data_IF_192668917701
#
_entry.id   IF_192668917701
#
_cell.length_a   1.000
_cell.length_b   1.000
_cell.length_c   1.000
_cell.angle_alpha   90.00
_cell.angle_beta   90.00
_cell.angle_gamma   90.00
#
_symmetry.space_group_name_H-M   'P 1'
#
loop_
_entity.id
_entity.type
_entity.pdbx_description
1 polymer ?
#
# COMPACT_ATOMS: atom_id res chain seq x y z
N UNK A 1 -13.87 -24.94 -38.67
CA UNK A 1 -14.52 -25.79 -37.13
C UNK A 1 -12.73 -25.43 -36.67
N UNK A 2 -12.43 -23.97 -36.15
CA UNK A 2 -11.04 -23.97 -35.53
C UNK A 2 -11.98 -23.18 -34.55
N UNK A 3 -11.42 -24.25 -32.90
CA UNK A 3 -11.75 -24.26 -31.86
C UNK A 3 -10.96 -23.06 -31.43
N UNK A 4 -11.63 -21.53 -30.98
CA UNK A 4 -11.00 -20.27 -30.29
C UNK A 4 -10.80 -20.70 -28.41
N UNK A 5 -9.75 -21.34 -28.30
CA UNK A 5 -9.80 -21.75 -26.98
C UNK A 5 -9.38 -19.75 -26.05
N UNK A 6 -10.94 -19.70 -25.37
CA UNK A 6 -10.54 -18.49 -24.43
C UNK A 6 -9.67 -18.98 -23.54
N UNK A 7 -8.42 -18.63 -23.30
CA UNK A 7 -7.47 -18.36 -21.90
C UNK A 7 -8.26 -17.80 -20.76
N UNK A 8 -9.18 -17.89 -20.02
CA UNK A 8 -10.75 -17.59 -19.07
C UNK A 8 -9.22 -18.06 -17.83
N UNK A 9 -8.43 -17.18 -16.95
CA UNK A 9 -7.51 -17.04 -15.91
C UNK A 9 -8.72 -17.19 -14.93
N UNK A 10 -8.65 -18.79 -14.17
CA UNK A 10 -9.40 -19.08 -13.17
C UNK A 10 -9.37 -18.31 -12.09
N UNK A 11 -8.43 -17.30 -11.72
CA UNK A 11 -8.55 -16.40 -10.31
C UNK A 11 -9.03 -15.16 -10.66
N UNK A 12 -9.58 -14.75 -11.54
CA UNK A 12 -10.38 -13.75 -11.97
C UNK A 12 -11.43 -13.42 -12.90
N UNK A 13 -12.27 -14.71 -12.78
CA UNK A 13 -13.68 -14.50 -13.36
C UNK A 13 -13.46 -13.99 -14.64
N UNK A 14 -14.27 -13.89 -15.12
CA UNK A 14 -15.07 -13.18 -16.56
C UNK A 14 -14.84 -11.81 -16.50
N UNK A 15 -14.77 -10.98 -15.83
CA UNK A 15 -15.27 -9.63 -15.59
C UNK A 15 -13.71 -9.11 -15.96
N UNK A 16 -13.54 -8.46 -17.07
CA UNK A 16 -12.85 -7.29 -17.63
C UNK A 16 -12.90 -5.85 -16.11
N UNK A 17 -12.21 -5.52 -15.59
CA UNK A 17 -12.39 -4.77 -15.12
C UNK A 17 -12.49 -3.08 -15.77
N UNK A 18 -13.93 -3.07 -15.83
CA UNK A 18 -14.26 -1.85 -16.36
C UNK A 18 -13.67 -0.75 -15.36
N UNK A 19 -12.81 0.23 -15.51
CA UNK A 19 -13.05 1.59 -14.69
C UNK A 19 -14.30 2.08 -14.58
N UNK A 20 -14.58 1.81 -13.09
CA UNK A 20 -15.85 2.62 -13.20
C UNK A 20 -14.90 4.13 -12.42
N UNK A 21 -15.60 5.06 -13.56
CA UNK A 21 -15.38 6.64 -13.10
C UNK A 21 -16.83 6.24 -12.06
N UNK A 22 -15.74 6.63 -10.69
CA UNK A 22 -16.04 7.14 -9.31
C UNK A 22 -16.53 8.68 -9.94
N UNK A 23 -17.79 8.67 -9.97
CA UNK A 23 -19.00 9.75 -9.66
C UNK A 23 -19.00 9.73 -8.17
N UNK A 24 -17.82 10.77 -7.40
CA UNK A 24 -18.00 10.79 -6.20
C UNK A 24 -19.64 11.08 -5.62
N UNK A 25 -20.15 10.72 -5.34
CA UNK A 25 -21.51 10.88 -4.70
C UNK A 25 -21.28 12.58 -4.11
N UNK A 26 -21.04 13.38 -4.17
CA UNK A 26 -21.22 14.80 -3.54
C UNK A 26 -22.56 14.68 -3.63
N UNK A 27 -23.29 14.46 -2.49
CA UNK A 27 -24.53 14.62 -1.99
C UNK A 27 -24.37 16.45 -2.26
N UNK A 28 -25.10 17.01 -3.01
CA UNK A 28 -25.42 18.10 -3.64
C UNK A 28 -24.98 19.40 -2.61
N UNK A 29 -24.61 20.66 -2.55
CA UNK A 29 -25.67 21.74 -2.58
C UNK A 29 -24.58 22.82 -4.05
N UNK A 30 -25.36 22.84 -4.84
CA UNK A 30 -25.56 23.75 -6.01
C UNK A 30 -25.42 25.33 -5.73
N UNK A 31 -23.78 25.37 -6.68
CA UNK A 31 -23.62 26.94 -6.78
C UNK A 31 -22.90 27.15 -7.43
N UNK A 32 -22.76 27.67 -8.76
CA UNK A 32 -21.53 28.38 -9.48
C UNK A 32 -20.54 27.88 -9.86
N UNK A 33 -20.32 27.97 -11.28
CA UNK A 33 -19.16 28.00 -12.06
C UNK A 33 -17.65 28.74 -11.37
N UNK A 34 -16.47 27.77 -10.99
CA UNK A 34 -15.39 27.88 -11.09
C UNK A 34 -14.90 26.74 -11.42
N UNK A 35 -13.64 26.62 -12.22
CA UNK A 35 -12.87 25.56 -13.07
C UNK A 35 -12.55 24.70 -11.05
N UNK A 36 -13.48 23.63 -11.02
CA UNK A 36 -12.19 22.62 -10.09
C UNK A 36 -11.01 22.57 -10.20
N UNK A 37 -9.75 22.79 -10.12
CA UNK A 37 -8.87 22.62 -9.98
C UNK A 37 -8.58 21.21 -9.25
N UNK A 38 -9.29 20.02 -9.91
CA UNK A 38 -8.68 18.51 -8.78
C UNK A 38 -7.32 18.36 -8.56
N UNK A 39 -7.39 18.72 -7.33
CA UNK A 39 -5.75 18.28 -7.08
C UNK A 39 -5.83 16.82 -7.28
N UNK A 40 -4.70 16.14 -7.39
CA UNK A 40 -4.22 14.55 -7.27
C UNK A 40 -4.03 14.17 -5.75
N UNK A 41 -2.89 15.50 -5.16
CA UNK A 41 -2.92 15.29 -3.61
C UNK A 41 -2.71 16.39 -2.63
N UNK A 42 -2.34 16.39 -1.52
CA UNK A 42 -2.45 14.99 -0.66
C UNK A 42 -3.44 14.70 -0.48
N UNK A 43 -3.43 12.98 -0.18
CA UNK A 43 -4.40 12.36 0.25
C UNK A 43 -4.35 12.20 1.28
N UNK A 44 -5.90 12.12 1.21
CA UNK A 44 -6.42 12.05 2.88
C UNK A 44 -7.16 10.34 3.17
N UNK A 45 -7.14 9.83 2.07
CA UNK A 45 -8.30 8.69 2.05
C UNK A 45 -7.52 7.42 2.39
N UNK A 46 -7.94 6.35 3.33
CA UNK A 46 -7.30 5.26 3.18
C UNK A 46 -8.02 4.05 1.79
N UNK A 47 -6.97 3.84 1.02
CA UNK A 47 -7.46 2.77 0.11
C UNK A 47 -7.71 0.82 0.78
N UNK A 48 -8.86 0.64 0.83
CA UNK A 48 -9.20 -0.49 1.35
C UNK A 48 -9.65 -1.87 0.03
N UNK A 49 -9.28 -2.65 0.07
CA UNK A 49 -9.25 -3.71 -0.89
C UNK A 49 -10.19 -4.62 0.04
N UNK A 50 -11.16 -4.26 -0.34
CA UNK A 50 -12.71 -4.84 0.48
C UNK A 50 -13.58 -6.52 -0.36
N UNK A 51 -13.61 -6.42 -1.30
CA UNK A 51 -13.79 -7.56 -2.55
C UNK A 51 -13.49 -8.38 -2.55
N UNK A 52 -14.27 -9.90 -2.49
CA UNK A 52 -14.18 -10.80 -2.26
C UNK A 52 -14.51 -11.52 -3.42
N UNK A 53 -14.31 -12.89 -4.23
CA UNK A 53 -15.53 -13.37 -5.01
C UNK A 53 -15.67 -14.63 -4.19
N UNK A 54 -16.53 -14.80 -3.14
CA UNK A 54 -16.84 -16.26 -2.79
C UNK A 54 -17.03 -17.22 -3.17
N UNK A 55 -17.75 -17.17 -4.54
CA UNK A 55 -17.94 -18.28 -5.13
C UNK A 55 -16.75 -19.41 -5.71
N UNK A 56 -15.82 -18.78 -6.37
CA UNK A 56 -14.57 -19.04 -7.00
C UNK A 56 -13.62 -19.63 -5.95
N UNK A 57 -13.64 -18.62 -4.59
CA UNK A 57 -12.95 -19.25 -3.30
C UNK A 57 -13.58 -20.21 -2.94
N UNK A 58 -14.63 -20.67 -2.50
CA UNK A 58 -15.14 -21.84 -1.74
C UNK A 58 -14.86 -23.06 -2.78
N UNK A 59 -14.98 -23.11 -3.85
CA UNK A 59 -15.06 -24.23 -5.07
C UNK A 59 -13.37 -24.40 -4.21
N UNK A 60 -12.73 -23.70 -4.69
CA UNK A 60 -11.02 -23.98 -4.33
C UNK A 60 -10.70 -24.44 -2.92
N UNK A 61 -11.13 -23.83 -1.63
CA UNK A 61 -11.10 -23.56 -0.82
C UNK A 61 -11.70 -25.69 -0.35
N UNK A 62 -12.63 -25.96 -0.78
CA UNK A 62 -13.25 -27.26 -0.51
C UNK A 62 -12.50 -28.65 -1.73
N UNK A 63 -12.07 -28.43 -2.68
CA UNK A 63 -11.39 -28.85 -3.56
C UNK A 63 -9.82 -29.35 -2.92
N UNK A 64 -9.18 -28.65 -2.17
CA UNK A 64 -7.89 -28.19 -1.20
C UNK A 64 -8.42 -28.78 0.07
N UNK A 65 -9.09 -28.43 0.72
CA UNK A 65 -10.07 -29.61 2.27
C UNK A 65 -10.08 -30.92 1.86
N UNK A 66 -10.69 -31.43 0.78
CA UNK A 66 -10.70 -32.92 0.71
C UNK A 66 -9.20 -33.45 -0.17
N UNK A 67 -8.49 -32.73 -0.24
CA UNK A 67 -7.13 -33.10 -0.29
C UNK A 67 -6.10 -33.27 1.07
N UNK A 68 -6.33 -32.61 1.94
CA UNK A 68 -5.90 -32.24 3.09
C UNK A 68 -5.99 -33.24 4.04
N UNK A 69 -4.81 -33.13 4.98
CA UNK A 69 -4.85 -34.72 5.60
C UNK A 69 -5.61 -34.37 7.63
N UNK A 70 -6.09 -32.83 6.99
CA UNK A 70 -6.45 -32.54 8.44
C UNK A 70 -8.00 -31.58 7.83
N UNK A 71 -8.85 -31.84 7.16
CA UNK A 71 -9.94 -31.59 6.80
C UNK A 71 -10.64 -30.74 7.44
N UNK A 72 -11.28 -29.32 7.07
CA UNK A 72 -11.98 -28.51 7.64
C UNK A 72 -13.46 -29.35 8.25
N UNK A 73 -13.87 -28.95 9.33
CA UNK A 73 -15.25 -29.06 9.92
C UNK A 73 -16.23 -28.71 9.15
N UNK A 74 -17.59 -29.14 9.41
CA UNK A 74 -18.17 -28.44 7.61
C UNK A 74 -18.95 -27.22 8.64
N UNK A 75 -18.79 -26.89 9.65
CA UNK A 75 -19.29 -25.72 10.91
C UNK A 75 -18.78 -24.75 9.87
N UNK A 76 -17.36 -24.75 10.06
CA UNK A 76 -16.10 -23.31 10.03
C UNK A 76 -16.42 -23.61 7.67
N UNK A 77 -16.53 -24.43 7.06
CA UNK A 77 -17.23 -24.27 5.46
C UNK A 77 -18.54 -23.57 5.45
N UNK A 78 -19.29 -23.98 6.33
CA UNK A 78 -20.62 -23.03 5.73
C UNK A 78 -20.63 -21.79 6.47
N UNK A 79 -19.47 -21.40 7.36
CA UNK A 79 -19.27 -20.02 8.02
C UNK A 79 -18.44 -19.35 6.75
N UNK A 80 -17.60 -20.07 6.47
CA UNK A 80 -16.75 -19.50 5.87
C UNK A 80 -17.49 -19.36 4.10
N UNK A 81 -18.50 -20.05 3.39
CA UNK A 81 -19.15 -20.31 2.64
C UNK A 81 -20.63 -18.87 2.74
N UNK A 82 -20.75 -18.52 3.74
CA UNK A 82 -22.01 -17.50 4.21
C UNK A 82 -21.08 -16.32 4.64
N UNK A 83 -20.14 -15.85 4.61
CA UNK A 83 -19.34 -14.80 4.96
C UNK A 83 -19.67 -13.75 4.02
N UNK A 84 -20.14 -12.37 4.21
CA UNK A 84 -20.37 -11.29 3.48
C UNK A 84 -19.51 -10.39 4.20
N UNK A 85 -18.92 -9.76 4.00
CA UNK A 85 -18.27 -8.70 4.61
C UNK A 85 -18.93 -7.33 5.36
N UNK A 86 -20.24 -6.99 4.67
CA UNK A 86 -21.20 -5.95 4.86
C UNK A 86 -22.29 -6.63 5.40
N UNK A 87 -22.57 -7.72 6.21
CA UNK A 87 -23.14 -8.44 6.98
C UNK A 87 -22.93 -9.62 7.98
N UNK A 88 -21.35 -9.44 7.88
CA UNK A 88 -20.77 -9.80 9.11
C UNK A 88 -20.86 -9.04 10.51
N UNK A 89 -21.09 -10.05 11.69
CA UNK A 89 -21.14 -9.56 13.08
C UNK A 89 -19.58 -9.36 13.71
N UNK A 90 -19.25 -8.92 14.77
CA UNK A 90 -18.46 -8.85 15.04
C UNK A 90 -17.65 -10.35 15.91
N UNK A 91 -18.72 -11.04 16.58
CA UNK A 91 -18.81 -12.58 16.68
C UNK A 91 -18.40 -13.76 15.58
N UNK A 92 -19.22 -13.79 14.75
CA UNK A 92 -19.24 -14.59 13.15
C UNK A 92 -17.42 -14.13 13.08
N UNK A 93 -16.95 -12.45 12.62
CA UNK A 93 -15.45 -12.21 12.51
C UNK A 93 -14.37 -13.02 13.20
N UNK A 94 -15.34 -12.95 14.53
CA UNK A 94 -13.67 -13.70 15.37
C UNK A 94 -13.76 -15.51 15.57
N UNK A 95 -15.01 -15.83 15.28
CA UNK A 95 -15.18 -17.13 15.09
C UNK A 95 -14.15 -17.77 13.87
N UNK A 96 -14.60 -16.78 12.57
CA UNK A 96 -13.70 -17.31 11.42
C UNK A 96 -12.47 -16.94 11.42
N UNK A 97 -12.24 -16.17 12.48
CA UNK A 97 -10.51 -15.67 12.45
C UNK A 97 -10.12 -16.92 12.80
N UNK A 98 -10.12 -17.01 14.52
CA UNK A 98 -9.85 -17.76 15.37
C UNK A 98 -9.69 -19.15 14.58
N UNK A 99 -10.44 -19.51 13.78
CA UNK A 99 -10.98 -21.26 13.49
C UNK A 99 -9.51 -20.99 12.19
N UNK A 100 -9.80 -20.05 11.46
CA UNK A 100 -8.49 -19.53 9.67
C UNK A 100 -7.57 -19.84 10.68
N UNK A 101 -6.77 -19.06 11.58
CA UNK A 101 -5.51 -19.18 11.96
C UNK A 101 -5.00 -20.73 12.65
N UNK A 102 -6.17 -21.05 13.41
CA UNK A 102 -5.84 -22.68 14.10
C UNK A 102 -6.01 -23.51 12.51
N UNK A 103 -6.00 -23.33 11.28
CA UNK A 103 -5.87 -24.25 10.20
C UNK A 103 -4.64 -23.96 9.88
N UNK A 104 -4.47 -22.21 9.50
CA UNK A 104 -3.13 -21.85 8.75
C UNK A 104 -1.60 -22.60 10.06
N UNK A 105 -1.86 -22.53 10.60
CA UNK A 105 -0.88 -23.77 11.75
C UNK A 105 -0.89 -24.80 11.21
N UNK A 106 -1.96 -25.59 10.75
CA UNK A 106 -1.63 -27.12 10.56
C UNK A 106 -1.93 -27.35 8.78
N UNK A 107 -2.18 -26.60 8.29
CA UNK A 107 -2.16 -26.88 6.82
C UNK A 107 -0.43 -26.15 5.63
N UNK A 108 -0.17 -26.91 4.74
CA UNK A 108 1.00 -26.46 3.83
C UNK A 108 0.74 -25.07 3.62
N UNK A 109 1.94 -24.21 3.61
CA UNK A 109 1.87 -22.83 3.24
C UNK A 109 1.17 -22.91 1.39
N UNK A 110 1.49 -24.08 1.31
CA UNK A 110 0.83 -24.45 -0.65
C UNK A 110 -0.81 -24.05 -0.75
N UNK A 111 -1.73 -24.08 0.36
CA UNK A 111 -2.65 -24.83 0.50
C UNK A 111 -3.98 -23.90 0.84
N UNK A 112 -2.83 -22.97 1.63
CA UNK A 112 -3.89 -21.91 2.91
C UNK A 112 -4.73 -20.77 1.86
N UNK A 113 -4.22 -20.47 0.98
CA UNK A 113 -4.23 -18.79 0.26
C UNK A 113 -5.96 -18.61 0.16
N UNK A 114 -6.93 -19.43 0.23
CA UNK A 114 -7.96 -19.53 0.02
C UNK A 114 -8.96 -18.75 0.97
N UNK A 115 -8.39 -19.22 2.25
CA UNK A 115 -7.90 -18.94 3.75
C UNK A 115 -7.46 -17.33 4.30
N UNK A 116 -6.69 -17.00 3.83
CA UNK A 116 -5.99 -15.91 3.76
C UNK A 116 -7.14 -14.71 2.75
N UNK A 117 -7.56 -15.20 1.79
CA UNK A 117 -8.52 -14.28 0.99
C UNK A 117 -9.67 -14.07 2.21
N UNK A 118 -9.94 -14.92 2.97
CA UNK A 118 -11.01 -14.31 3.76
C UNK A 118 -10.55 -13.37 5.22
N UNK A 119 -9.30 -13.69 5.74
CA UNK A 119 -8.59 -13.36 6.75
C UNK A 119 -8.41 -11.43 6.21
N UNK A 120 -7.97 -11.73 5.46
CA UNK A 120 -7.73 -10.11 5.01
C UNK A 120 -8.81 -9.16 5.32
N UNK A 121 -10.12 -9.61 5.21
CA UNK A 121 -11.23 -9.03 4.94
C UNK A 121 -11.69 -8.96 6.80
N UNK A 122 -11.05 -9.69 7.33
CA UNK A 122 -11.51 -10.35 8.75
C UNK A 122 -10.74 -8.58 9.60
N UNK A 123 -10.14 -8.02 9.28
CA UNK A 123 -8.89 -7.27 9.70
C UNK A 123 -10.43 -6.32 10.17
N UNK A 124 -11.42 -5.69 9.51
CA UNK A 124 -12.38 -4.44 10.04
C UNK A 124 -12.61 -4.72 11.34
N UNK A 125 -13.20 -5.78 11.35
CA UNK A 125 -13.41 -5.90 13.41
C UNK A 125 -11.96 -6.13 14.40
N UNK A 126 -12.56 -5.26 15.16
CA UNK A 126 -11.29 -4.70 15.70
C UNK A 126 -11.20 -6.20 16.46
N UNK A 127 -11.89 -7.21 17.11
CA UNK A 127 -11.37 -7.96 18.20
C UNK A 127 -10.38 -9.42 16.86
N UNK A 128 -10.86 -9.40 15.85
CA UNK A 128 -10.63 -9.89 14.87
C UNK A 128 -9.05 -9.39 14.31
N UNK A 129 -9.07 -8.41 13.97
CA UNK A 129 -7.84 -7.88 13.88
C UNK A 129 -6.66 -8.13 15.32
N UNK A 130 -7.06 -7.56 16.47
CA UNK A 130 -6.54 -7.56 17.47
C UNK A 130 -5.67 -9.71 17.81
N UNK A 131 -6.58 -10.19 17.05
CA UNK A 131 -5.96 -12.24 16.91
C UNK A 131 -4.98 -12.01 16.36
N UNK A 132 -5.31 -11.49 15.09
CA UNK A 132 -4.43 -11.41 13.21
C UNK A 132 -2.88 -11.23 13.63
N UNK A 133 -3.09 -9.89 14.75
CA UNK A 133 -1.98 -9.49 14.70
C UNK A 133 -1.70 -9.68 16.88
N UNK A 134 -1.83 -10.90 16.84
CA UNK A 134 -1.11 -11.46 18.41
C UNK A 134 -0.08 -11.60 17.66
N UNK A 135 1.08 -11.11 18.49
CA UNK A 135 2.72 -11.73 17.95
C UNK A 135 3.46 -13.40 17.60
N UNK A 136 2.17 -13.80 18.42
CA UNK A 136 2.43 -15.55 17.31
C UNK A 136 1.72 -15.58 16.08
N UNK A 137 0.83 -15.39 15.73
CA UNK A 137 -0.04 -15.59 14.78
C UNK A 137 0.41 -14.35 13.87
N UNK A 138 1.35 -13.08 14.22
CA UNK A 138 1.55 -12.42 12.96
C UNK A 138 2.94 -12.80 12.60
N UNK A 139 3.95 -13.41 13.09
CA UNK A 139 4.84 -14.08 13.47
C UNK A 139 4.88 -15.24 11.88
N UNK A 140 4.01 -15.89 12.53
CA UNK A 140 3.75 -17.31 11.58
C UNK A 140 3.18 -17.16 10.21
N UNK A 141 1.85 -15.99 10.17
CA UNK A 141 1.65 -15.21 8.51
C UNK A 141 2.82 -14.86 7.99
N UNK A 142 3.42 -14.06 8.89
CA UNK A 142 5.46 -13.70 8.35
C UNK A 142 5.71 -14.57 7.65
N UNK A 143 5.96 -15.67 8.04
CA UNK A 143 7.42 -16.88 8.04
C UNK A 143 5.86 -17.44 6.74
N UNK A 144 5.20 -17.56 6.58
CA UNK A 144 4.53 -18.37 5.28
C UNK A 144 4.45 -17.67 4.52
N UNK A 145 5.14 -16.49 4.52
CA UNK A 145 4.62 -15.16 3.42
C UNK A 145 6.02 -14.12 2.68
N UNK A 146 6.90 -14.58 3.91
CA UNK A 146 7.76 -13.74 3.35
C UNK A 146 9.22 -13.97 3.89
N UNK A 147 9.40 -15.05 4.90
CA UNK A 147 10.56 -15.99 5.40
C UNK A 147 11.48 -17.22 4.46
N UNK A 148 10.45 -17.46 3.33
CA UNK A 148 10.74 -18.66 2.63
C UNK A 148 11.56 -18.38 1.13
N UNK A 149 12.78 -18.65 1.05
CA UNK A 149 13.14 -19.05 -0.42
C UNK A 149 12.24 -19.06 -1.64
N UNK A 150 11.49 -19.77 -1.60
CA UNK A 150 10.39 -20.42 -2.42
C UNK A 150 8.45 -19.16 -2.18
N UNK A 151 8.93 -18.26 -2.31
CA UNK A 151 7.90 -17.34 -1.89
C UNK A 151 6.65 -17.80 -2.41
N UNK A 152 5.60 -18.02 -2.02
CA UNK A 152 4.46 -18.43 -2.34
C UNK A 152 3.82 -16.83 -2.30
N UNK A 153 3.45 -17.15 -3.96
CA UNK A 153 2.35 -15.72 -5.06
C UNK A 153 1.32 -15.31 -4.66
N UNK A 154 0.66 -16.40 -3.98
CA UNK A 154 -0.73 -15.73 -3.62
C UNK A 154 -0.48 -15.87 -1.83
N UNK A 155 0.32 -16.31 -1.37
CA UNK A 155 0.07 -15.68 -0.02
C UNK A 155 0.80 -14.41 0.65
N UNK A 156 1.81 -14.24 -0.54
CA UNK A 156 2.08 -12.77 -0.42
C UNK A 156 1.18 -11.96 -1.00
N UNK A 157 0.71 -11.78 -2.11
CA UNK A 157 -0.52 -10.91 -2.29
C UNK A 157 -1.47 -10.80 -0.92
N UNK A 158 -1.83 -12.11 -0.64
CA UNK A 158 -2.78 -11.88 0.16
C UNK A 158 -2.29 -11.04 1.82
N UNK A 159 -1.29 -11.76 2.24
CA UNK A 159 -0.64 -10.51 3.09
C UNK A 159 -0.17 -9.30 2.45
N UNK A 160 0.05 -8.63 1.56
CA UNK A 160 0.26 -7.59 1.43
C UNK A 160 -1.31 -6.64 1.46
N UNK A 161 -2.07 -7.19 0.71
CA UNK A 161 -3.80 -6.73 0.94
C UNK A 161 -4.27 -7.24 2.43
N UNK A 162 -4.21 -7.96 3.36
CA UNK A 162 -4.07 -7.75 4.57
C UNK A 162 -3.29 -6.24 5.31
N UNK A 163 -2.16 -6.43 4.98
CA UNK A 163 -1.97 -5.03 5.65
C UNK A 163 -2.50 -3.85 4.85
N UNK A 164 -2.69 -3.51 3.80
CA UNK A 164 -3.61 -2.23 2.94
C UNK A 164 -4.63 -2.32 3.60
N UNK A 165 -5.72 -3.50 3.87
CA UNK A 165 -6.98 -3.20 4.82
C UNK A 165 -6.76 -2.68 6.06
N UNK A 166 -5.86 -3.49 6.74
CA UNK A 166 -5.69 -3.04 8.16
C UNK A 166 -5.05 -1.61 8.51
N UNK A 167 -4.36 -1.05 7.87
CA UNK A 167 -4.01 0.29 8.19
C UNK A 167 -5.61 1.18 7.30
N UNK A 168 -6.40 0.59 6.66
CA UNK A 168 -8.07 1.33 6.24
C UNK A 168 -8.91 1.50 7.06
N UNK A 169 -8.55 0.10 7.58
CA UNK A 169 -9.59 -0.24 8.92
C UNK A 169 -9.28 0.31 10.57
N UNK A 170 -7.69 0.70 10.61
CA UNK A 170 -7.32 0.99 11.58
C UNK A 170 -6.67 2.51 12.26
N UNK A 171 -6.53 2.52 10.84
CA UNK A 171 -5.62 4.10 10.82
C UNK A 171 -6.73 5.30 11.06
N UNK A 172 -8.12 5.42 10.44
CA UNK A 172 -9.15 6.24 10.30
C UNK A 172 -9.46 6.55 11.67
N UNK A 173 -10.19 5.53 12.71
CA UNK A 173 -9.95 5.22 14.16
C UNK A 173 -9.27 6.12 14.68
N UNK A 174 -7.76 5.57 14.64
CA UNK A 174 -6.61 5.61 15.69
C UNK A 174 -6.40 7.29 15.66
N UNK A 175 -6.75 7.78 14.36
CA UNK A 175 -6.04 9.32 13.56
C UNK A 175 -7.53 10.18 14.73
N UNK A 176 -8.79 9.57 14.55
CA UNK A 176 -9.45 10.44 15.03
C UNK A 176 -9.52 9.98 16.72
N UNK A 177 -9.58 9.18 17.41
CA UNK A 177 -8.41 8.95 18.84
C UNK A 177 -7.59 10.29 19.44
N UNK A 178 -7.17 10.52 18.42
CA UNK A 178 -5.55 11.39 18.52
C UNK A 178 -6.03 12.59 18.11
N UNK A 179 -6.65 13.14 17.28
CA UNK A 179 -7.67 14.36 17.25
C UNK A 179 -8.00 14.82 18.79
N UNK A 180 -8.89 14.14 18.86
CA UNK A 180 -9.81 14.52 19.98
C UNK A 180 -9.35 14.56 21.04
N UNK A 181 -8.29 13.68 21.69
CA UNK A 181 -7.57 13.80 22.48
C UNK A 181 -6.53 15.06 22.33
N UNK A 182 -6.17 15.55 21.33
CA UNK A 182 -5.15 16.87 21.01
C UNK A 182 -6.46 18.10 21.55
N UNK A 183 -7.34 18.16 21.47
CA UNK A 183 -8.24 18.87 21.31
C UNK A 183 -8.29 19.10 22.73
N UNK A 184 -8.71 17.64 23.42
CA UNK A 184 -9.06 17.90 25.13
C UNK A 184 -8.15 17.72 26.00
N UNK A 185 -7.12 18.43 25.80
CA UNK A 185 -5.84 18.66 26.74
C UNK A 185 -6.08 19.89 27.34
N UNK A 186 -7.06 20.32 28.46
CA UNK A 186 -7.66 20.65 29.66
C UNK A 186 -8.08 19.89 30.70
N UNK A 187 -8.03 18.56 30.43
CA UNK A 187 -8.34 17.59 31.41
C UNK A 187 -7.53 16.60 32.12
N UNK A 188 -7.10 16.52 32.82
CA UNK A 188 -5.65 16.11 34.05
C UNK A 188 -5.66 14.51 33.78
N UNK A 189 -6.60 13.91 33.04
CA UNK A 189 -6.44 12.50 33.58
C UNK A 189 -6.38 11.69 32.20
N UNK A 190 -6.19 12.21 30.92
CA UNK A 190 -6.22 11.24 30.00
C UNK A 190 -4.74 10.45 29.42
N UNK A 191 -5.47 9.17 29.45
CA UNK A 191 -4.36 7.90 29.55
C UNK A 191 -3.96 8.10 27.87
N UNK A 192 -3.07 7.80 27.40
CA UNK A 192 -2.04 7.67 26.50
C UNK A 192 -2.88 7.02 25.25
N UNK A 193 -2.93 7.28 24.18
CA UNK A 193 -3.36 6.08 23.02
C UNK A 193 -2.86 4.99 22.51
N UNK A 194 -4.05 4.08 22.66
CA UNK A 194 -3.44 2.88 22.70
C UNK A 194 -2.80 2.68 20.96
N UNK A 195 -1.67 2.43 20.58
CA UNK A 195 -1.32 1.94 19.05
C UNK A 195 -1.56 0.54 19.17
N UNK A 196 -3.24 0.71 17.87
CA UNK A 196 -3.07 -0.71 16.81
C UNK A 196 -2.10 -1.45 17.15
N UNK A 197 -2.19 -2.84 17.57
CA UNK A 197 -1.45 -3.81 17.13
C UNK A 197 -0.64 -3.88 15.52
N UNK A 198 -2.22 -3.93 14.72
CA UNK A 198 -2.27 -3.97 12.91
C UNK A 198 -1.54 -3.02 12.81
N UNK A 199 -1.12 -1.80 13.17
CA UNK A 199 -0.08 -0.54 12.66
C UNK A 199 1.22 -1.04 13.06
N UNK A 200 1.98 -1.63 14.46
CA UNK A 200 2.90 -1.61 14.89
C UNK A 200 3.50 -2.88 14.12
N UNK A 201 2.70 -4.06 13.68
CA UNK A 201 3.16 -4.74 12.73
C UNK A 201 3.39 -4.06 11.30
N UNK A 202 2.69 -3.57 11.29
CA UNK A 202 2.49 -3.23 9.19
C UNK A 202 3.87 -2.21 9.16
N UNK A 203 4.17 -1.46 10.25
CA UNK A 203 4.99 -0.68 10.18
C UNK A 203 6.54 -1.47 10.35
N UNK A 204 6.46 -2.28 11.57
CA UNK A 204 7.48 -3.39 11.56
C UNK A 204 8.03 -4.11 10.34
N UNK A 205 7.11 -4.77 9.36
CA UNK A 205 7.91 -5.30 8.89
C UNK A 205 7.92 -4.38 7.38
N UNK A 206 7.52 -3.47 7.12
CA UNK A 206 7.60 -2.54 5.88
C UNK A 206 8.84 -2.36 5.31
N UNK A 207 10.28 -2.22 6.15
CA UNK A 207 11.10 -2.70 5.60
C UNK A 207 11.92 -4.07 4.61
N UNK A 208 11.60 -4.94 5.57
CA UNK A 208 11.35 -6.36 4.87
C UNK A 208 10.74 -5.97 3.42
N UNK A 209 9.53 -5.81 3.27
CA UNK A 209 8.45 -5.74 1.89
C UNK A 209 9.25 -5.35 1.27
N UNK A 210 10.00 -3.74 1.61
CA UNK A 210 11.20 -2.97 0.41
C UNK A 210 11.94 -3.44 -0.20
N UNK A 211 12.58 -4.68 0.82
CA UNK A 211 13.53 -5.08 0.47
C UNK A 211 12.86 -6.46 -0.95
N UNK A 212 12.21 -6.91 -0.12
CA UNK A 212 11.97 -8.10 -0.99
C UNK A 212 11.44 -7.61 -2.12
N UNK A 213 10.67 -6.31 -2.56
CA UNK A 213 10.79 -5.81 -3.92
C UNK A 213 11.39 -5.44 -4.47
N UNK A 214 12.75 -4.77 -4.23
CA UNK A 214 13.73 -3.95 -4.89
C UNK A 214 14.58 -5.25 -5.12
N UNK A 215 14.90 -6.10 -4.53
CA UNK A 215 15.62 -7.54 -4.63
C UNK A 215 14.51 -8.27 -5.38
N UNK A 216 13.28 -7.74 -5.92
CA UNK A 216 12.51 -8.49 -7.11
C UNK A 216 12.37 -9.95 -6.74
N UNK A 217 12.01 -10.27 -5.80
CA UNK A 217 11.79 -11.71 -4.81
C UNK A 217 10.21 -11.90 -5.35
N UNK A 218 9.58 -10.69 -5.54
CA UNK A 218 8.25 -10.82 -5.92
C UNK A 218 7.75 -10.82 -7.03
N UNK A 219 9.02 -11.09 -7.79
CA UNK A 219 9.06 -10.81 -9.38
C UNK A 219 7.75 -9.35 -9.64
N UNK A 220 8.31 -8.04 -9.10
CA UNK A 220 6.88 -7.07 -9.19
C UNK A 220 6.51 -6.53 -10.26
N UNK A 221 7.84 -6.39 -11.44
CA UNK A 221 7.19 -6.43 -12.57
C UNK A 221 6.22 -7.19 -13.27
N UNK A 222 6.04 -8.60 -13.17
CA UNK A 222 5.44 -9.58 -13.90
C UNK A 222 4.01 -9.44 -13.23
N UNK A 223 3.70 -9.50 -11.75
CA UNK A 223 2.77 -9.44 -11.04
C UNK A 223 1.98 -8.43 -10.95
N UNK A 224 0.89 -7.66 -11.54
CA UNK A 224 -0.24 -7.05 -11.96
C UNK A 224 -0.83 -6.46 -10.25
N UNK A 225 -1.44 -7.65 -10.15
CA UNK A 225 -1.99 -8.05 -8.64
C UNK A 225 -1.25 -7.83 -7.34
N UNK A 226 0.20 -8.06 -6.87
CA UNK A 226 1.02 -7.82 -6.37
C UNK A 226 1.23 -5.92 -6.74
N UNK A 227 1.54 -5.36 -7.53
CA UNK A 227 2.10 -3.81 -7.79
C UNK A 227 0.75 -2.95 -7.05
N UNK A 228 -0.23 -3.64 -7.57
CA UNK A 228 -1.34 -3.16 -7.11
C UNK A 228 -1.44 -2.74 -5.89
N UNK A 229 -1.70 -4.15 -5.23
CA UNK A 229 -1.51 -4.01 -3.68
C UNK A 229 -0.87 -3.25 -2.52
N UNK A 230 0.54 -3.78 -3.27
CA UNK A 230 1.74 -2.82 -2.96
C UNK A 230 1.83 -1.72 -2.49
N UNK A 231 1.64 -0.97 -4.16
CA UNK A 231 1.34 0.75 -4.26
C UNK A 231 0.12 0.82 -3.38
N UNK A 232 -1.23 0.14 -3.15
CA UNK A 232 -1.74 0.92 -1.84
C UNK A 232 -1.50 1.04 -0.35
N UNK A 233 -0.50 -0.47 -0.31
CA UNK A 233 0.37 -0.39 0.72
C UNK A 233 0.73 1.13 1.38
N UNK A 234 1.89 1.39 0.15
CA UNK A 234 2.92 2.64 0.28
C UNK A 234 1.62 3.74 0.25
N UNK A 235 0.72 4.20 -0.68
CA UNK A 235 -0.31 5.06 -0.38
C UNK A 235 -0.68 4.83 1.10
N UNK A 236 -0.91 3.92 1.60
CA UNK A 236 -2.02 4.29 3.02
C UNK A 236 -0.75 4.61 4.33
N UNK A 237 0.31 4.19 4.12
CA UNK A 237 1.59 4.33 4.56
C UNK A 237 1.81 6.10 4.95
N UNK A 238 1.57 6.62 3.80
CA UNK A 238 1.59 7.97 3.14
C UNK A 238 0.60 8.78 3.36
N UNK A 239 -0.85 8.33 3.26
CA UNK A 239 -1.38 9.30 4.06
C UNK A 239 -1.70 9.03 5.76
N UNK A 240 -1.42 8.41 6.30
CA UNK A 240 -1.04 8.25 7.77
C UNK A 240 -0.28 8.92 7.94
N UNK A 241 0.97 9.19 7.06
CA UNK A 241 2.17 9.95 8.24
C UNK A 241 1.66 11.46 7.71
N UNK A 242 0.96 11.63 6.73
CA UNK A 242 0.62 13.36 6.20
C UNK A 242 -0.62 13.63 7.18
N UNK A 243 -1.95 12.73 8.27
CA UNK A 243 -2.29 12.81 8.70
C UNK A 243 -2.36 13.01 9.63
N UNK A 244 -0.75 12.27 10.57
CA UNK A 244 -0.31 12.23 11.71
C UNK A 244 0.64 14.07 11.95
N UNK A 245 0.86 14.36 11.06
CA UNK A 245 1.70 15.27 11.04
C UNK A 245 1.24 16.37 12.04
N UNK A 246 -0.13 16.78 11.66
CA UNK A 246 -0.41 18.53 12.66
C UNK A 246 -0.46 18.23 13.89
N UNK A 247 -0.82 16.72 14.56
CA UNK A 247 -1.23 15.97 16.04
C UNK A 247 -0.17 15.99 16.70
N UNK A 248 1.43 16.73 16.48
CA UNK A 248 2.43 17.21 16.98
C UNK A 248 3.21 15.89 18.39
N UNK A 249 2.70 14.39 17.43
CA UNK A 249 3.19 13.30 17.99
C UNK A 249 4.43 13.57 18.20
N UNK A 250 5.48 13.81 19.12
CA UNK A 250 6.71 14.08 19.71
C UNK A 250 6.88 12.27 20.06
N UNK A 251 8.02 11.65 19.52
CA UNK A 251 8.75 10.50 20.23
C UNK A 251 7.68 9.40 20.33
N UNK A 252 6.75 9.07 20.76
CA UNK A 252 6.11 8.01 21.13
C UNK A 252 5.45 7.10 20.43
N UNK A 253 4.75 7.22 19.57
CA UNK A 253 4.16 5.96 18.50
C UNK A 253 4.47 5.52 17.92
N UNK A 254 5.96 5.72 17.50
CA UNK A 254 6.79 5.19 16.57
C UNK A 254 7.87 5.45 16.32
N UNK A 255 9.30 5.66 16.35
CA UNK A 255 10.44 6.69 15.54
C UNK A 255 10.62 6.38 13.96
N UNK A 256 9.70 4.94 14.05
CA UNK A 256 9.98 4.53 12.88
C UNK A 256 8.87 5.30 11.43
N UNK A 257 7.61 5.86 12.21
CA UNK A 257 7.02 7.10 11.27
C UNK A 257 7.77 8.38 10.58
N UNK A 258 8.99 8.66 11.21
CA UNK A 258 9.59 9.95 11.07
C UNK A 258 10.42 9.70 9.72
N UNK A 259 10.85 8.20 9.65
CA UNK A 259 11.51 7.89 8.33
C UNK A 259 10.66 7.33 7.23
N UNK A 260 9.24 6.95 7.45
CA UNK A 260 8.61 6.45 6.68
C UNK A 260 8.30 7.60 5.14
N UNK A 261 8.21 8.37 5.16
CA UNK A 261 8.09 9.53 4.10
C UNK A 261 9.20 9.37 3.26
N UNK A 262 10.47 9.06 3.74
CA UNK A 262 11.83 9.01 3.22
C UNK A 262 11.97 7.94 2.56
N UNK A 263 11.21 6.97 3.12
CA UNK A 263 10.97 5.41 2.33
C UNK A 263 10.24 5.45 1.25
N UNK A 264 9.09 5.76 1.63
CA UNK A 264 7.81 5.91 0.70
C UNK A 264 8.69 6.18 -0.63
N UNK A 265 8.99 7.84 -0.28
CA UNK A 265 9.54 8.35 -1.34
C UNK A 265 10.66 7.39 -2.72
N UNK A 266 10.73 6.94 -1.66
CA UNK A 266 12.61 6.18 -2.50
C UNK A 266 11.69 4.86 -3.02
N UNK A 267 10.75 4.14 -2.14
CA UNK A 267 10.45 2.92 -2.90
C UNK A 267 9.69 3.23 -4.28
N UNK A 268 8.85 4.11 -3.93
CA UNK A 268 8.33 5.25 -5.52
C UNK A 268 9.30 5.27 -6.68
N UNK A 269 9.97 6.20 -6.50
CA UNK A 269 11.03 6.52 -7.46
C UNK A 269 11.46 5.12 -7.80
N UNK A 270 12.11 4.39 -7.18
CA UNK A 270 12.78 2.80 -7.35
C UNK A 270 11.33 2.04 -8.42
N UNK A 271 10.23 2.03 -8.05
CA UNK A 271 9.08 1.75 -9.05
C UNK A 271 8.96 2.32 -10.08
N UNK A 272 9.12 3.46 -10.08
CA UNK A 272 8.60 3.90 -11.29
C UNK A 272 10.09 4.20 -12.27
N UNK A 273 11.00 3.83 -11.40
CA UNK A 273 12.10 3.84 -12.43
C UNK A 273 12.44 2.69 -13.51
N UNK A 274 11.82 1.86 -13.03
CA UNK A 274 11.49 0.53 -13.87
C UNK A 274 11.43 0.38 -15.36
N UNK A 275 10.60 0.90 -15.29
CA UNK A 275 9.88 1.34 -16.72
C UNK A 275 10.70 2.10 -17.97
N UNK A 276 11.42 3.52 -17.21
CA UNK A 276 12.43 3.90 -17.94
C UNK A 276 13.07 3.22 -18.78
N UNK A 277 13.87 1.95 -19.42
CA UNK A 277 14.75 1.36 -19.44
C UNK A 277 14.25 0.81 -20.47
N UNK A 278 12.89 0.50 -20.79
CA UNK A 278 12.26 -0.14 -22.06
C UNK A 278 11.68 1.46 -22.66
N UNK A 279 11.87 2.30 -22.97
CA UNK A 279 11.06 2.95 -23.39
C UNK A 279 9.71 3.23 -23.56
N UNK A 280 9.20 3.43 -24.28
CA UNK A 280 7.49 3.37 -24.60
C UNK A 280 6.62 2.71 -24.26
N UNK A 281 6.90 1.45 -24.27
CA UNK A 281 6.50 0.16 -24.01
C UNK A 281 6.87 -0.32 -22.62
N UNK A 282 8.10 0.42 -22.19
CA UNK A 282 7.77 0.19 -20.70
C UNK A 282 6.71 0.44 -19.53
N UNK A 283 6.29 1.48 -19.99
CA UNK A 283 4.45 2.11 -19.31
C UNK A 283 3.29 0.40 -18.66
N UNK A 284 3.65 -0.33 -20.27
CA UNK A 284 2.83 -1.34 -19.82
C UNK A 284 3.12 -2.63 -19.02
N UNK A 285 4.58 -2.52 -18.65
CA UNK A 285 5.22 -3.17 -17.10
C UNK A 285 4.28 -3.03 -15.81
N UNK A 286 4.07 -1.62 -16.00
CA UNK A 286 3.72 -1.21 -14.71
C UNK A 286 1.71 -0.97 -13.96
N UNK A 287 0.89 -1.97 -13.53
CA UNK A 287 -0.22 -1.79 -13.45
C UNK A 287 -0.45 -0.20 -13.82
N UNK A 288 -1.67 0.88 -14.00
CA UNK A 288 -2.24 1.83 -13.97
C UNK A 288 -1.76 2.44 -12.48
N UNK A 289 -3.20 1.80 -12.37
CA UNK A 289 -3.48 2.56 -10.44
C UNK A 289 -2.26 2.13 -9.70
N UNK A 290 -1.34 1.06 -9.69
CA UNK A 290 0.08 1.01 -9.14
C UNK A 290 0.52 2.07 -9.43
N UNK A 291 0.71 2.92 -10.49
CA UNK A 291 1.51 4.03 -10.81
C UNK A 291 0.79 5.35 -10.24
N UNK A 292 -0.50 5.56 -10.51
CA UNK A 292 -1.13 6.32 -10.09
C UNK A 292 -0.93 6.60 -8.53
N UNK A 293 -1.48 5.47 -7.53
CA UNK A 293 -1.05 5.68 -6.10
C UNK A 293 0.15 5.77 -6.22
N UNK A 294 1.82 5.33 -6.66
CA UNK A 294 2.70 5.38 -6.39
C UNK A 294 3.18 6.94 -6.89
N UNK A 295 2.70 7.78 -7.63
CA UNK A 295 2.88 9.46 -7.50
C UNK A 295 1.97 10.20 -6.71
N UNK A 296 0.73 9.57 -6.47
CA UNK A 296 -0.32 10.34 -5.49
C UNK A 296 0.70 10.39 -3.88
N UNK A 297 1.50 9.23 -3.87
CA UNK A 297 2.04 8.92 -2.58
C UNK A 297 3.07 9.87 -2.65
N UNK A 298 3.52 10.23 -3.77
CA UNK A 298 5.05 11.14 -3.42
C UNK A 298 4.86 12.56 -3.55
N UNK A 299 3.20 13.11 -4.03
CA UNK A 299 3.18 13.93 -4.59
C UNK A 299 2.75 14.74 -2.26
N UNK A 300 2.18 13.42 -1.80
CA UNK A 300 1.56 13.91 -0.52
C UNK A 300 3.05 13.65 0.31
N UNK A 301 3.66 12.92 -0.08
CA UNK A 301 5.23 12.65 1.12
C UNK A 301 5.66 13.89 0.75
N UNK A 302 5.87 14.77 -0.15
CA UNK A 302 6.67 16.39 -0.63
C UNK A 302 5.89 17.56 -0.07
N UNK A 303 4.06 16.96 0.32
CA UNK A 303 3.76 18.30 0.54
C UNK A 303 4.10 18.11 2.39
N UNK A 304 4.28 16.90 2.86
CA UNK A 304 4.36 16.50 4.24
C UNK A 304 5.78 17.03 4.73
N UNK A 305 6.31 17.39 3.74
CA UNK A 305 7.89 17.28 4.25
C UNK A 305 8.07 18.94 4.62
N UNK A 306 7.02 19.84 3.64
CA UNK A 306 7.36 20.76 3.62
C UNK A 306 5.98 21.85 4.64
N UNK A 307 5.22 20.94 5.09
CA UNK A 307 3.84 21.83 5.51
C UNK A 307 4.34 22.13 7.01
N UNK A 308 3.90 23.56 7.67
CA UNK A 308 4.15 24.00 8.70
C UNK A 308 5.22 24.66 8.73
N UNK A 309 6.36 24.95 8.18
CA UNK A 309 7.32 26.36 8.01
C UNK A 309 6.85 27.16 7.40
N UNK A 310 7.23 27.80 7.82
CA UNK A 310 6.51 30.05 7.66
C UNK A 310 7.92 30.09 6.22
N UNK A 311 7.89 28.76 5.40
CA UNK A 311 8.98 29.10 4.90
C UNK A 311 8.63 29.82 3.15
N UNK A 312 8.86 30.47 2.70
CA UNK A 312 8.38 30.89 1.17
C UNK A 312 8.26 29.66 0.43
N UNK A 313 7.47 29.97 -0.49
CA UNK A 313 6.92 28.84 -1.93
C UNK A 313 8.56 28.15 -2.58
N UNK A 314 9.33 29.38 -2.68
CA UNK A 314 10.91 28.66 -3.05
C UNK A 314 11.62 28.11 -2.45
N UNK A 315 11.55 28.29 -1.00
CA UNK A 315 12.23 27.95 -0.01
C UNK A 315 11.26 26.28 -0.15
N UNK A 316 10.07 25.87 -0.10
CA UNK A 316 9.14 24.87 0.47
C UNK A 316 9.71 24.13 -1.34
N UNK A 317 9.96 24.75 -2.62
CA UNK A 317 10.07 23.67 -3.24
C UNK A 317 11.66 23.37 -3.04
N UNK A 318 12.72 24.10 -2.70
CA UNK A 318 14.14 23.35 -2.97
C UNK A 318 14.17 23.14 -1.59
N UNK A 319 13.58 23.15 -0.48
CA UNK A 319 13.30 21.57 0.39
C UNK A 319 12.74 19.94 -0.43
N UNK A 320 11.93 20.03 -1.51
CA UNK A 320 11.20 18.98 -1.47
C UNK A 320 12.27 18.63 -2.65
N UNK A 321 12.92 19.55 -2.97
CA UNK A 321 14.08 18.73 -4.30
C UNK A 321 14.88 18.12 -3.47
N UNK A 322 15.29 18.60 -2.53
CA UNK A 322 15.97 18.22 -1.89
C UNK A 322 16.24 16.87 -1.23
N UNK A 323 14.93 16.96 -0.52
CA UNK A 323 14.87 15.67 -0.12
C UNK A 323 14.44 14.08 -1.50
N UNK A 324 13.75 14.41 -2.91
CA UNK A 324 13.89 13.72 -3.49
C UNK A 324 14.99 13.39 -4.09
N UNK A 325 15.90 14.84 -3.99
CA UNK A 325 17.44 14.02 -4.51
C UNK A 325 17.94 13.28 -3.43
N UNK A 326 17.60 12.98 -2.20
CA UNK A 326 18.48 12.66 -1.49
C UNK A 326 18.11 11.37 -1.23
N UNK A 327 17.07 10.77 -1.76
CA UNK A 327 15.90 9.83 -2.08
C UNK A 327 16.33 8.79 -2.96
N UNK A 328 16.90 9.77 -3.65
CA UNK A 328 16.89 9.11 -5.41
C UNK A 328 18.78 8.35 -5.08
N UNK A 329 19.84 9.49 -4.75
CA UNK A 329 21.10 8.62 -4.76
C UNK A 329 21.19 7.54 -3.53
N UNK A 330 20.00 7.63 -2.64
CA UNK A 330 19.94 5.93 -1.84
C UNK A 330 19.57 5.11 -2.31
N UNK A 331 19.37 4.64 -4.00
CA UNK A 331 18.83 3.69 -4.84
C UNK A 331 20.50 3.21 -5.24
N UNK A 332 20.75 1.46 -5.43
CA UNK A 332 21.96 1.48 -5.64
C UNK A 332 22.53 1.02 -6.73
N UNK A 333 21.68 1.74 -8.07
CA UNK A 333 22.15 1.58 -9.56
C UNK A 333 22.18 2.70 -10.09
N UNK A 334 22.51 4.33 -9.04
CA UNK A 334 23.08 5.34 -9.98
C UNK A 334 24.80 4.97 -9.81
N UNK A 335 25.13 5.39 -11.12
CA UNK A 335 26.80 5.01 -11.34
C UNK A 335 27.05 6.12 -10.51
N UNK A 336 27.83 5.82 -8.67
CA UNK A 336 28.72 6.45 -8.28
C UNK A 336 30.01 6.42 -8.77
N UNK A 337 30.13 7.36 -9.42
CA UNK A 337 32.04 7.26 -9.97
C UNK A 337 32.90 6.66 -9.30
N UNK A 338 33.07 5.21 -9.59
CA UNK A 338 34.10 4.24 -8.88
C UNK A 338 35.59 5.04 -8.69
N UNK A 339 36.14 5.95 -9.07
CA UNK A 339 37.02 5.99 -9.21
C UNK A 339 37.51 7.88 -8.60
N UNK A 340 36.46 8.27 -7.48
CA UNK A 340 36.82 9.91 -6.87
C UNK A 340 37.03 9.55 -4.90
N UNK A 341 38.08 9.53 -4.84
CA UNK A 341 38.81 9.35 -3.56
C UNK A 341 38.91 10.45 -3.13
N UNK A 342 37.97 11.73 -3.60
CA UNK A 342 37.85 13.18 -3.32
C UNK A 342 36.73 13.62 -3.31
N UNK A 343 36.83 14.34 -1.86
CA UNK A 343 35.76 15.30 -1.16
C UNK A 343 34.37 15.24 -2.29
N UNK A 344 33.62 14.65 -1.90
CA UNK A 344 32.11 14.35 -1.62
C UNK A 344 31.69 16.23 -2.29
N UNK A 345 31.20 16.71 -3.15
CA UNK A 345 30.37 17.77 -3.02
C UNK A 345 28.93 17.31 -2.94
N UNK A 346 28.40 18.11 -2.07
CA UNK A 346 27.23 17.54 -1.80
C UNK A 346 26.28 17.88 -2.79
N UNK A 347 26.67 19.30 -3.60
CA UNK A 347 25.49 19.88 -4.22
C UNK A 347 26.00 19.08 -5.77
N UNK A 348 26.96 18.80 -6.06
CA UNK A 348 26.87 17.78 -7.57
C UNK A 348 26.15 16.74 -7.17
N UNK A 349 26.03 15.84 -6.30
CA UNK A 349 25.08 15.09 -5.84
C UNK A 349 23.68 14.95 -5.77
N UNK A 350 23.38 16.43 -5.34
CA UNK A 350 22.01 16.84 -4.94
C UNK A 350 21.65 17.04 -6.43
N UNK A 351 22.14 17.95 -6.95
CA UNK A 351 21.65 18.18 -8.92
C UNK A 351 21.57 16.67 -9.42
N UNK A 352 22.68 15.79 -9.74
CA UNK A 352 22.36 14.62 -10.09
C UNK A 352 21.20 13.86 -9.72
N UNK A 353 20.70 13.78 -8.24
CA UNK A 353 19.78 13.13 -7.58
C UNK A 353 18.33 13.53 -8.46
N UNK A 354 18.37 15.11 -8.37
CA UNK A 354 17.40 15.61 -8.76
C UNK A 354 16.87 15.31 -10.14
N UNK A 355 18.07 15.52 -11.26
CA UNK A 355 18.16 15.23 -12.64
C UNK A 355 17.32 13.58 -12.68
N UNK A 356 17.73 12.97 -12.12
CA UNK A 356 17.39 11.62 -12.17
C UNK A 356 15.63 11.47 -12.06
N UNK A 357 15.00 11.75 -10.85
CA UNK A 357 13.67 11.62 -10.46
C UNK A 357 13.36 12.78 -11.76
N UNK A 358 14.02 13.60 -12.53
CA UNK A 358 13.14 14.80 -12.95
C UNK A 358 12.96 13.64 -14.09
N UNK A 359 13.84 13.23 -14.78
CA UNK A 359 13.65 12.10 -15.82
C UNK A 359 12.66 11.31 -15.68
N UNK A 360 12.49 10.48 -14.38
CA UNK A 360 11.19 9.58 -14.49
C UNK A 360 10.09 10.09 -14.43
N UNK A 361 9.99 11.65 -13.90
CA UNK A 361 8.38 12.22 -14.01
C UNK A 361 8.09 12.58 -15.49
N UNK A 362 9.06 13.08 -15.83
CA UNK A 362 9.35 13.61 -17.53
C UNK A 362 8.69 12.27 -18.64
N UNK A 363 9.17 11.36 -17.81
CA UNK A 363 9.11 10.11 -18.78
C UNK A 363 7.50 9.32 -18.65
N UNK A 364 7.20 9.54 -17.39
CA UNK A 364 5.82 9.25 -17.27
C UNK A 364 4.80 10.40 -17.84
N UNK A 365 4.96 11.62 -17.51
CA UNK A 365 4.55 12.84 -18.26
C UNK A 365 4.27 12.56 -20.22
N UNK A 366 5.26 12.66 -20.41
CA UNK A 366 5.25 12.66 -22.10
C UNK A 366 4.96 11.64 -22.47
N UNK A 367 5.04 10.30 -21.91
CA UNK A 367 4.76 8.80 -22.66
C UNK A 367 3.06 9.01 -23.26
N UNK A 368 2.86 8.76 -24.24
CA UNK A 368 1.61 8.99 -24.77
C UNK A 368 0.36 7.92 -24.38
N UNK A 369 0.99 6.62 -24.41
CA UNK A 369 0.77 5.09 -23.77
C UNK A 369 0.78 4.86 -22.18
N UNK A 370 0.70 6.23 -21.52
CA UNK A 370 0.72 6.17 -20.02
C UNK A 370 -1.48 7.01 -19.88
N UNK A 371 -1.67 6.14 -18.75
CA UNK A 371 -3.38 6.29 -18.65
C UNK A 371 -3.23 7.63 -18.00
N UNK A 372 -4.65 8.50 -19.10
CA UNK A 372 -3.90 10.67 -18.71
C UNK A 372 -4.13 10.90 -17.12
N UNK A 373 -4.98 10.49 -16.02
CA UNK A 373 -4.64 10.19 -14.75
C UNK A 373 -3.46 10.01 -13.94
N UNK A 374 -2.29 9.12 -14.53
CA UNK A 374 -1.22 9.03 -14.10
C UNK A 374 -0.43 10.13 -14.66
N UNK A 375 -1.05 10.67 -16.04
CA UNK A 375 0.17 12.20 -17.14
C UNK A 375 -0.20 13.03 -15.56
N UNK A 376 -1.43 13.43 -15.75
CA UNK A 376 -2.02 14.42 -14.82
C UNK A 376 -1.42 14.58 -13.65
N UNK A 377 -1.23 13.18 -12.99
CA UNK A 377 -0.43 13.24 -11.67
C UNK A 377 0.93 13.22 -11.25
N UNK A 378 0.98 13.16 -12.61
CA UNK A 378 2.46 13.29 -12.35
C UNK A 378 3.25 14.44 -13.00
N UNK A 379 2.34 15.36 -13.91
CA UNK A 379 2.69 16.95 -14.35
C UNK A 379 2.06 17.79 -12.93
N UNK A 380 1.31 17.27 -12.00
CA UNK A 380 1.00 18.30 -10.92
C UNK A 380 2.15 17.90 -9.99
N UNK A 381 2.85 16.79 -10.04
CA UNK A 381 4.15 16.56 -9.41
C UNK A 381 4.73 17.47 -9.27
N UNK A 382 5.48 17.68 -10.93
CA UNK A 382 6.22 18.65 -11.75
C UNK A 382 6.23 19.75 -10.69
N UNK A 383 4.96 20.65 -11.17
CA UNK A 383 4.71 21.63 -11.11
C UNK A 383 4.68 22.26 -9.20
N UNK A 384 4.71 21.04 -8.21
CA UNK A 384 4.90 21.18 -7.19
C UNK A 384 6.71 21.64 -6.81
N UNK A 385 7.29 21.23 -7.50
CA UNK A 385 8.49 21.21 -7.74
C UNK A 385 9.19 22.00 -8.27
N UNK A 386 8.89 22.35 -9.43
CA UNK A 386 9.32 23.67 -10.39
C UNK A 386 8.49 25.12 -10.36
#
# INVERSE_FOLDING_TARGET
>A
VINDVSHSDPFTGAHRYIPNNHSLTVANSCSDGTSVSTSFFPSETFISLRSISLGPLMTKLESLNEQSHIPLDHEFLEACRNFDIDNCNEDQAVYLTTNIIDVINKWTPDIIFPLLDILRCLVFWQKSSDIIFETSNWNHLLSISFDKADLSSANCLLILRLLVNCLAADCPRFIDIIRCQSFSSLSSTSAKPKVPRSLIATIGVMGKIFEIVNDNKLQFITRKQHQVAFSNLVHNLTVLAYLSKPLSIESNISPQLRSMPGVCIRTSLNILSLALDQGCSGVTQLHPSAVYHLFVSLGTCLLLVTSGSNSTDEQSKTQRIRVLASAMIGLKDLPLNADSDKYIDTNVDEFTGWESARKIINYWITTPTACPNVRGCASQLLSLLE
#
